data_IF_765272447143
#
_entry.id   IF_765272447143
#
_cell.length_a   1.000
_cell.length_b   1.000
_cell.length_c   1.000
_cell.angle_alpha   90.00
_cell.angle_beta   90.00
_cell.angle_gamma   90.00
#
_symmetry.space_group_name_H-M   'P 1'
#
loop_
_entity.id
_entity.type
_entity.pdbx_description
1 polymer ?
#
# COMPACT_ATOMS: atom_id res chain seq x y z
N UNK A 1 6.81 6.56 -1.07
CA UNK A 1 7.07 5.36 -2.44
C UNK A 1 7.73 4.41 -1.16
N UNK A 2 9.07 4.55 -0.87
CA UNK A 2 9.81 3.29 -0.10
C UNK A 2 8.97 2.77 1.17
N UNK A 3 8.50 3.20 2.04
CA UNK A 3 7.66 2.49 2.77
C UNK A 3 6.81 1.64 2.29
N UNK A 4 5.81 2.10 1.29
CA UNK A 4 5.06 1.38 1.23
C UNK A 4 5.28 0.19 0.28
N UNK A 5 6.95 0.50 -0.75
CA UNK A 5 7.54 -0.52 -0.99
C UNK A 5 7.84 -2.36 -0.29
N UNK A 6 8.50 -1.38 0.97
CA UNK A 6 8.63 -2.45 2.05
C UNK A 6 7.79 -3.27 2.58
N UNK A 7 6.63 -2.47 3.02
CA UNK A 7 5.70 -2.85 3.46
C UNK A 7 4.94 -4.12 3.03
N UNK A 8 4.71 -4.04 1.12
CA UNK A 8 3.74 -5.30 0.98
C UNK A 8 4.45 -6.57 0.88
N UNK A 9 6.06 -6.98 0.63
CA UNK A 9 6.74 -7.55 0.44
C UNK A 9 6.55 -8.63 2.23
N UNK A 10 6.86 -7.88 2.81
CA UNK A 10 6.49 -8.72 4.29
C UNK A 10 5.15 -9.61 4.86
N UNK A 11 4.10 -8.20 4.01
CA UNK A 11 2.95 -9.22 3.98
C UNK A 11 2.74 -10.40 2.79
N UNK A 12 2.98 -10.19 2.13
CA UNK A 12 3.10 -11.18 1.08
C UNK A 12 3.76 -12.55 2.03
N UNK A 13 4.99 -12.43 2.40
CA UNK A 13 5.59 -13.47 3.25
C UNK A 13 4.85 -14.09 4.28
N UNK A 14 4.01 -13.20 5.11
CA UNK A 14 2.80 -13.25 6.61
C UNK A 14 2.22 -14.24 5.85
N UNK A 15 1.32 -13.88 4.92
CA UNK A 15 0.37 -14.94 4.04
C UNK A 15 0.54 -16.12 3.75
N UNK A 16 2.15 -16.19 2.38
CA UNK A 16 2.57 -17.41 2.23
C UNK A 16 2.96 -18.24 3.44
N UNK A 17 3.74 -18.14 3.95
CA UNK A 17 3.75 -18.48 5.90
C UNK A 17 2.51 -19.33 6.26
N UNK A 18 1.47 -18.20 6.22
CA UNK A 18 0.34 -18.73 7.23
C UNK A 18 -0.77 -19.83 6.26
N UNK A 19 -0.43 -19.96 4.92
CA UNK A 19 -0.95 -20.75 4.08
C UNK A 19 -0.33 -21.75 4.42
N UNK A 20 1.08 -21.68 4.24
CA UNK A 20 1.71 -23.03 4.16
C UNK A 20 1.82 -23.49 5.32
N UNK A 21 1.83 -22.94 6.64
CA UNK A 21 1.04 -23.20 7.86
C UNK A 21 0.20 -24.26 7.69
N UNK A 22 -1.11 -23.49 7.33
CA UNK A 22 -2.24 -24.47 7.20
C UNK A 22 -2.42 -25.73 7.00
N UNK A 23 -1.75 -25.70 5.71
CA UNK A 23 -1.28 -27.30 4.81
C UNK A 23 -0.16 -27.38 5.22
N UNK A 24 0.67 -27.74 5.82
CA UNK A 24 1.43 -28.27 6.67
C UNK A 24 1.23 -29.10 7.65
N UNK A 25 0.32 -28.41 8.33
CA UNK A 25 -0.30 -29.23 9.79
C UNK A 25 -1.24 -29.79 9.37
N UNK A 26 -2.15 -29.68 8.42
CA UNK A 26 -3.03 -30.54 7.55
C UNK A 26 -2.19 -31.95 7.35
N UNK A 27 -1.44 -31.65 6.07
CA UNK A 27 -1.10 -32.86 5.98
C UNK A 27 -0.31 -33.77 6.81
N UNK A 28 0.49 -33.31 7.78
CA UNK A 28 1.10 -34.02 9.20
C UNK A 28 0.19 -34.47 9.42
N UNK A 29 -0.88 -33.94 10.01
CA UNK A 29 -2.42 -34.60 10.56
C UNK A 29 -2.55 -35.73 9.84
N UNK A 30 -2.94 -35.80 8.27
CA UNK A 30 -3.43 -36.70 7.56
C UNK A 30 -2.22 -38.36 7.69
N UNK A 31 -1.13 -37.48 7.15
CA UNK A 31 -0.36 -38.82 7.70
C UNK A 31 0.12 -38.94 9.22
N UNK A 32 -0.66 -39.30 10.21
CA UNK A 32 0.13 -39.25 11.39
C UNK A 32 0.33 -40.89 11.81
N UNK A 33 -0.54 -41.53 11.02
CA UNK A 33 -0.76 -43.20 11.16
C UNK A 33 0.73 -43.65 10.27
N UNK A 34 1.09 -42.82 9.23
CA UNK A 34 2.21 -43.47 8.87
C UNK A 34 3.61 -43.07 9.76
N UNK A 35 3.64 -41.74 10.15
CA UNK A 35 4.38 -41.21 11.15
C UNK A 35 4.55 -42.41 12.40
N UNK A 36 3.40 -42.88 12.85
CA UNK A 36 3.71 -43.50 13.92
C UNK A 36 4.19 -44.90 13.63
N UNK A 37 4.02 -45.82 12.27
CA UNK A 37 4.84 -46.74 11.67
C UNK A 37 5.86 -46.18 11.62
N UNK A 38 6.85 -45.45 11.19
CA UNK A 38 7.50 -45.30 10.92
C UNK A 38 8.51 -44.78 12.16
N UNK A 39 7.94 -44.45 13.19
CA UNK A 39 8.64 -44.61 14.54
C UNK A 39 8.81 -45.49 15.03
N UNK A 40 7.72 -46.20 15.10
CA UNK A 40 7.76 -48.26 15.64
C UNK A 40 8.89 -48.76 14.71
N UNK A 41 9.07 -48.85 13.72
CA UNK A 41 10.29 -48.84 13.03
C UNK A 41 11.52 -48.48 13.52
N UNK A 42 11.58 -47.75 14.26
CA UNK A 42 12.84 -47.13 14.83
C UNK A 42 13.53 -46.02 14.04
N UNK A 43 12.92 -45.17 13.03
CA UNK A 43 13.66 -44.09 11.86
C UNK A 43 13.48 -42.89 13.53
N UNK A 44 14.12 -41.92 12.93
CA UNK A 44 14.60 -40.73 13.82
C UNK A 44 13.35 -39.91 13.46
N UNK A 45 13.19 -39.24 14.67
CA UNK A 45 12.40 -37.88 14.11
C UNK A 45 13.16 -37.00 13.33
N UNK A 46 14.28 -36.52 13.31
CA UNK A 46 15.20 -35.76 12.13
C UNK A 46 15.17 -36.52 10.70
N UNK A 47 15.01 -37.92 10.56
CA UNK A 47 14.80 -38.38 9.48
C UNK A 47 13.26 -37.81 8.87
N UNK A 48 12.58 -38.53 9.83
CA UNK A 48 10.88 -38.07 9.17
C UNK A 48 10.29 -36.64 9.02
N UNK A 49 10.97 -35.69 9.59
CA UNK A 49 10.96 -34.42 9.52
C UNK A 49 11.60 -34.21 8.44
N UNK A 50 13.35 -34.61 8.46
CA UNK A 50 13.34 -34.47 6.52
C UNK A 50 12.95 -34.28 5.47
N UNK A 51 12.02 -35.38 5.18
CA UNK A 51 10.98 -35.82 4.32
C UNK A 51 9.74 -34.36 4.15
N UNK A 52 9.62 -33.66 5.28
CA UNK A 52 8.72 -32.69 5.32
C UNK A 52 9.14 -31.55 4.73
N UNK A 53 10.40 -31.60 5.23
CA UNK A 53 11.27 -30.32 4.88
C UNK A 53 11.72 -30.45 3.73
N UNK A 54 12.46 -31.20 2.46
CA UNK A 54 12.72 -31.65 1.18
C UNK A 54 11.37 -31.39 0.71
N UNK A 55 10.44 -31.67 1.03
CA UNK A 55 9.03 -31.29 -0.09
C UNK A 55 8.93 -29.70 0.11
N UNK A 56 8.69 -29.15 0.86
CA UNK A 56 8.57 -27.75 1.55
C UNK A 56 9.34 -26.86 0.54
N UNK A 57 10.43 -26.88 0.95
CA UNK A 57 12.06 -26.31 0.40
C UNK A 57 11.62 -26.40 -1.08
N UNK A 58 11.49 -27.73 -1.68
CA UNK A 58 11.56 -27.73 -2.86
C UNK A 58 10.41 -26.91 -3.81
N UNK A 59 9.26 -27.34 -3.13
CA UNK A 59 8.02 -26.41 -3.57
C UNK A 59 8.22 -24.90 -3.44
N UNK A 60 8.91 -24.62 -2.44
CA UNK A 60 8.87 -23.03 -1.75
C UNK A 60 10.43 -22.64 -2.80
N UNK A 61 11.26 -23.17 -3.69
CA UNK A 61 12.10 -22.80 -4.35
C UNK A 61 11.42 -22.88 -5.62
N UNK A 62 10.72 -23.86 -6.49
CA UNK A 62 10.43 -23.83 -7.35
C UNK A 62 9.58 -22.51 -7.37
N UNK A 63 8.71 -22.34 -6.98
CA UNK A 63 7.61 -21.39 -6.96
C UNK A 63 8.48 -19.68 -6.61
N UNK A 64 9.37 -19.89 -5.89
CA UNK A 64 10.30 -18.71 -5.72
C UNK A 64 11.07 -18.38 -7.09
N UNK A 65 11.48 -19.36 -7.77
CA UNK A 65 11.99 -19.16 -9.27
C UNK A 65 11.12 -18.89 -10.53
N UNK A 66 9.68 -19.52 -10.57
CA UNK A 66 9.29 -19.32 -11.00
C UNK A 66 8.12 -17.73 -10.97
N UNK A 67 8.28 -17.69 -9.97
CA UNK A 67 7.62 -16.30 -9.83
C UNK A 67 8.51 -14.80 -9.54
N UNK A 68 9.89 -14.98 -9.57
CA UNK A 68 11.18 -14.07 -9.76
C UNK A 68 10.75 -14.23 -11.19
N UNK A 69 10.82 -15.30 -11.84
CA UNK A 69 11.16 -14.90 -13.81
C UNK A 69 9.56 -14.47 -14.33
N UNK A 70 8.58 -14.65 -13.94
CA UNK A 70 7.37 -14.17 -13.99
C UNK A 70 7.62 -12.54 -13.54
N UNK A 71 7.82 -12.37 -12.20
CA UNK A 71 7.45 -10.85 -11.75
C UNK A 71 8.41 -10.39 -12.32
N UNK A 72 9.90 -10.26 -12.72
CA UNK A 72 10.86 -10.08 -13.51
C UNK A 72 10.26 -9.82 -14.59
N UNK A 73 9.86 -9.81 -15.42
CA UNK A 73 9.53 -9.74 -16.40
C UNK A 73 7.77 -8.75 -16.92
N UNK A 74 6.79 -9.15 -16.11
CA UNK A 74 5.41 -8.66 -16.03
C UNK A 74 5.31 -7.26 -15.31
N UNK A 75 6.17 -7.51 -13.93
CA UNK A 75 6.04 -6.10 -12.77
C UNK A 75 6.66 -4.54 -13.77
N UNK A 76 7.98 -4.69 -14.50
CA UNK A 76 8.37 -3.67 -15.45
C UNK A 76 7.36 -3.31 -16.20
N UNK A 77 7.06 -4.45 -17.27
CA UNK A 77 6.42 -3.96 -18.44
C UNK A 77 5.06 -3.59 -17.99
N UNK A 78 4.23 -3.86 -16.95
CA UNK A 78 3.13 -3.06 -16.28
C UNK A 78 3.45 -1.59 -15.84
N UNK A 79 4.55 -1.52 -14.96
CA UNK A 79 4.72 0.06 -15.08
C UNK A 79 5.27 0.44 -15.90
N UNK A 80 6.08 0.53 -17.09
CA UNK A 80 6.58 0.88 -18.02
C UNK A 80 5.13 1.61 -19.41
N UNK A 81 4.12 0.28 -19.15
CA UNK A 81 3.16 1.34 -19.58
C UNK A 81 2.35 2.03 -19.21
N UNK A 82 2.16 2.14 -17.77
CA UNK A 82 1.71 3.32 -16.71
C UNK A 82 2.79 4.47 -17.08
N UNK A 83 3.44 4.32 -17.48
CA UNK A 83 4.39 5.48 -17.39
C UNK A 83 3.96 6.02 -18.79
N UNK A 84 4.25 5.08 -19.75
CA UNK A 84 3.90 5.57 -20.84
C UNK A 84 2.97 6.33 -21.48
N UNK A 85 2.04 6.42 -20.63
CA UNK A 85 0.56 7.35 -20.64
C UNK A 85 1.13 9.03 -20.52
N UNK A 86 1.98 8.70 -19.73
CA UNK A 86 2.21 10.06 -18.91
C UNK A 86 3.57 11.09 -19.30
N UNK A 87 4.57 10.19 -20.20
CA UNK A 87 5.72 10.45 -20.53
C UNK A 87 6.16 9.80 -21.61
N UNK A 88 6.82 10.83 -22.47
CA UNK A 88 7.29 9.83 -23.93
C UNK A 88 9.06 9.38 -23.29
N UNK A 89 8.64 8.26 -23.28
CA UNK A 89 10.20 8.14 -22.65
C UNK A 89 10.88 6.87 -23.82
N UNK A 90 11.91 7.30 -24.56
CA UNK A 90 12.66 6.75 -25.41
C UNK A 90 13.45 5.63 -25.21
N UNK A 91 14.14 5.34 -24.39
CA UNK A 91 14.65 3.85 -23.91
C UNK A 91 14.63 3.52 -22.42
N UNK A 92 14.45 1.66 -22.45
CA UNK A 92 14.57 1.38 -21.42
C UNK A 92 15.97 0.61 -21.20
N UNK A 93 16.16 0.48 -20.17
CA UNK A 93 17.18 0.29 -19.30
C UNK A 93 17.07 -1.02 -18.48
N UNK A 94 16.40 -2.25 -18.56
CA UNK A 94 16.46 -3.46 -17.60
C UNK A 94 17.84 -3.44 -16.40
N UNK A 95 17.69 -3.13 -14.91
CA UNK A 95 19.06 -3.69 -14.15
C UNK A 95 18.02 -4.79 -13.55
N UNK A 96 18.74 -5.87 -13.92
CA UNK A 96 18.36 -7.07 -13.03
C UNK A 96 19.20 -7.22 -12.07
N UNK A 97 19.22 -6.96 -10.93
CA UNK A 97 20.20 -6.99 -9.59
C UNK A 97 19.55 -8.36 -8.83
N UNK A 98 20.95 -9.08 -9.82
CA UNK A 98 20.36 -10.70 -9.00
C UNK A 98 20.82 -10.92 -7.22
N UNK A 99 21.31 -9.88 -6.63
CA UNK A 99 21.43 -9.80 -5.26
C UNK A 99 20.23 -9.49 -4.42
N UNK A 100 19.31 -8.95 -5.35
CA UNK A 100 17.36 -8.50 -5.15
C UNK A 100 16.70 -9.75 -5.03
N UNK A 101 17.11 -10.64 -6.07
CA UNK A 101 16.35 -11.66 -6.63
C UNK A 101 16.44 -12.96 -5.54
N UNK A 102 17.57 -13.28 -5.02
CA UNK A 102 18.81 -14.01 -4.35
C UNK A 102 18.15 -13.95 -3.00
N UNK A 103 18.12 -12.29 -2.41
CA UNK A 103 17.31 -12.10 -1.42
C UNK A 103 15.99 -12.56 -0.95
N UNK A 104 15.09 -11.95 -1.98
CA UNK A 104 13.71 -12.17 -1.98
C UNK A 104 13.15 -14.08 -1.84
N UNK A 105 13.72 -14.44 -3.06
CA UNK A 105 13.68 -15.83 -2.94
C UNK A 105 14.51 -16.65 -1.67
N UNK A 106 15.42 -16.08 -1.30
CA UNK A 106 16.08 -16.83 -0.12
C UNK A 106 15.34 -16.96 1.22
N UNK A 107 14.75 -15.37 1.60
CA UNK A 107 13.93 -14.86 2.56
C UNK A 107 12.39 -15.66 2.73
N UNK A 108 11.85 -16.00 1.21
CA UNK A 108 10.59 -16.64 1.15
C UNK A 108 10.75 -18.52 1.51
N UNK A 109 12.30 -19.11 0.83
CA UNK A 109 12.44 -20.38 0.92
C UNK A 109 12.92 -20.60 3.03
N UNK A 110 13.48 -19.51 3.60
CA UNK A 110 14.00 -19.33 4.93
C UNK A 110 12.57 -19.55 5.26
N UNK A 111 12.02 -18.68 5.77
CA UNK A 111 9.93 -18.56 6.23
C UNK A 111 9.17 -19.98 5.97
N UNK A 112 8.70 -20.11 5.23
CA UNK A 112 7.91 -21.98 4.47
C UNK A 112 9.46 -23.17 5.42
N UNK A 113 10.73 -22.71 5.52
CA UNK A 113 11.14 -24.03 6.15
C UNK A 113 11.24 -23.55 7.66
N UNK A 114 11.28 -22.39 8.46
CA UNK A 114 11.00 -22.07 9.98
C UNK A 114 9.52 -22.40 9.73
N UNK A 115 8.45 -22.05 9.01
CA UNK A 115 7.27 -22.38 9.21
C UNK A 115 6.97 -24.04 9.40
N UNK A 116 7.37 -24.86 8.72
CA UNK A 116 7.50 -26.75 8.19
C UNK A 116 7.76 -27.22 9.57
N UNK A 117 9.38 -26.38 9.84
CA UNK A 117 9.97 -27.18 11.34
C UNK A 117 9.11 -26.89 12.02
N UNK A 118 8.43 -25.80 12.93
CA UNK A 118 7.83 -25.45 13.97
C UNK A 118 6.34 -26.26 13.24
N UNK A 119 5.76 -26.61 12.44
CA UNK A 119 4.57 -27.16 12.63
C UNK A 119 5.11 -28.90 12.43
N UNK A 120 5.66 -29.41 12.13
CA UNK A 120 6.10 -30.96 12.08
C UNK A 120 6.77 -31.25 13.32
N UNK A 121 7.35 -30.45 14.07
CA UNK A 121 8.17 -30.88 14.95
C UNK A 121 7.03 -30.72 16.25
N UNK A 122 6.12 -30.57 16.58
CA UNK A 122 5.30 -30.27 17.50
C UNK A 122 4.04 -31.43 16.82
N UNK A 123 4.09 -32.07 15.71
CA UNK A 123 3.55 -32.93 15.62
C UNK A 123 3.92 -34.58 15.68
N UNK A 124 5.59 -34.43 15.39
CA UNK A 124 6.16 -35.53 15.61
C UNK A 124 6.35 -35.57 17.24
N UNK A 125 6.03 -34.99 18.04
CA UNK A 125 6.36 -34.78 19.58
C UNK A 125 5.57 -36.21 20.71
N UNK A 126 4.47 -36.80 19.83
CA UNK A 126 3.61 -37.78 20.02
C UNK A 126 4.34 -39.00 20.19
N UNK A 127 4.28 -40.44 21.35
CA UNK A 127 4.52 -41.40 21.47
C UNK A 127 4.35 -42.32 19.86
N UNK A 128 4.83 -43.16 19.23
CA UNK A 128 4.25 -44.22 18.26
C UNK A 128 3.11 -44.62 18.62
N UNK A 129 2.80 -45.36 19.53
CA UNK A 129 1.36 -45.79 20.13
C UNK A 129 -0.04 -45.02 19.99
N UNK A 130 0.60 -43.23 20.39
CA UNK A 130 -0.53 -42.44 20.43
C UNK A 130 -0.73 -42.50 19.12
N UNK A 131 0.12 -42.30 18.24
CA UNK A 131 0.33 -41.30 17.06
C UNK A 131 -0.54 -42.18 15.91
N UNK A 132 -0.43 -43.67 16.38
CA UNK A 132 -1.19 -44.77 15.44
C UNK A 132 -2.79 -44.73 15.96
N UNK A 133 -3.17 -44.20 16.84
CA UNK A 133 -4.15 -44.47 17.58
C UNK A 133 -5.50 -43.30 16.92
N UNK A 134 -6.27 -43.73 16.17
CA UNK A 134 -6.92 -42.18 15.90
C UNK A 134 -7.50 -41.71 17.43
N UNK A 135 -8.02 -40.29 16.89
CA UNK A 135 -7.82 -38.79 18.02
C UNK A 135 -9.07 -39.31 18.95
N UNK A 136 -9.51 -39.60 19.48
CA UNK A 136 -10.58 -39.40 20.56
C UNK A 136 -11.75 -37.94 19.81
N UNK A 137 -12.78 -38.11 19.13
CA UNK A 137 -13.23 -36.62 19.16
C UNK A 137 -13.05 -35.67 20.43
N UNK A 138 -12.82 -34.91 20.54
CA UNK A 138 -12.97 -33.51 21.10
C UNK A 138 -14.41 -33.32 22.58
N UNK A 139 -14.19 -33.47 23.09
CA UNK A 139 -15.88 -33.52 24.10
C UNK A 139 -16.47 -32.42 23.12
N UNK A 140 -17.43 -31.98 22.96
CA UNK A 140 -18.21 -30.71 22.79
C UNK A 140 -18.35 -30.20 23.74
N UNK A 141 -18.10 -28.59 23.94
CA UNK A 141 -18.12 -27.66 25.00
C UNK A 141 -18.86 -26.57 24.20
N UNK A 142 -20.06 -25.97 24.72
CA UNK A 142 -20.82 -24.93 24.07
C UNK A 142 -20.45 -23.94 23.67
N UNK A 143 -20.17 -23.72 22.19
CA UNK A 143 -19.71 -22.86 21.47
C UNK A 143 -20.43 -21.12 21.64
N UNK A 144 -19.62 -20.40 21.60
CA UNK A 144 -20.13 -18.89 22.24
C UNK A 144 -21.44 -18.85 20.77
N UNK A 145 -21.67 -19.25 19.62
CA UNK A 145 -22.95 -18.97 18.56
C UNK A 145 -24.30 -19.92 19.42
N UNK A 146 -24.21 -20.53 20.50
CA UNK A 146 -25.72 -21.32 20.96
C UNK A 146 -25.73 -19.95 22.32
N UNK A 147 -24.67 -18.84 22.75
CA UNK A 147 -25.19 -18.17 23.18
C UNK A 147 -26.13 -17.10 23.01
N UNK A 148 -26.00 -17.33 21.25
CA UNK A 148 -26.93 -15.64 21.06
C UNK A 148 -27.94 -16.91 20.73
N UNK A 149 -28.71 -17.17 21.53
CA UNK A 149 -30.16 -17.53 20.92
C UNK A 149 -31.22 -17.00 19.68
N UNK A 150 -30.91 -15.80 19.18
CA UNK A 150 -31.83 -15.41 17.89
C UNK A 150 -31.24 -15.94 17.12
N UNK A 151 -29.24 -16.08 15.96
CA UNK A 151 -29.27 -16.84 15.40
C UNK A 151 -29.15 -18.18 15.44
N UNK A 152 -29.11 -18.95 16.74
CA UNK A 152 -29.12 -20.12 16.59
C UNK A 152 -30.14 -20.70 16.56
N UNK A 153 -31.05 -20.13 16.96
CA UNK A 153 -32.60 -21.40 16.72
C UNK A 153 -33.10 -21.03 15.51
N UNK A 154 -32.75 -19.76 14.36
CA UNK A 154 -32.94 -20.23 12.74
C UNK A 154 -31.93 -20.98 12.01
N UNK A 155 -30.94 -21.43 13.21
CA UNK A 155 -29.79 -21.97 12.30
C UNK A 155 -30.59 -23.58 11.65
N UNK A 156 -30.66 -24.41 11.04
CA UNK A 156 -30.64 -25.54 10.25
C UNK A 156 -30.07 -26.63 11.44
N UNK A 157 -30.74 -27.55 11.05
CA UNK A 157 -29.30 -28.45 11.82
C UNK A 157 -28.15 -28.79 11.35
N UNK A 158 -27.80 -28.68 9.97
CA UNK A 158 -26.61 -29.07 9.85
C UNK A 158 -25.45 -27.54 10.21
N UNK A 159 -26.58 -26.55 9.69
CA UNK A 159 -25.84 -25.57 10.12
C UNK A 159 -25.47 -25.20 11.83
N UNK A 160 -26.12 -25.74 12.87
CA UNK A 160 -25.63 -26.05 13.88
C UNK A 160 -24.48 -27.19 13.74
N UNK A 161 -24.66 -28.57 13.66
CA UNK A 161 -23.54 -29.11 13.58
C UNK A 161 -22.00 -28.42 12.65
N UNK A 162 -21.98 -27.74 11.81
CA UNK A 162 -21.18 -27.25 11.05
C UNK A 162 -20.80 -25.93 11.89
N UNK A 163 -21.45 -25.37 13.03
CA UNK A 163 -20.93 -23.89 13.63
C UNK A 163 -20.25 -24.97 14.92
N UNK A 164 -21.00 -26.10 15.25
CA UNK A 164 -20.05 -26.71 16.44
C UNK A 164 -18.93 -27.26 16.27
N UNK A 165 -18.49 -27.80 14.80
CA UNK A 165 -17.45 -28.42 14.18
C UNK A 165 -16.42 -26.66 14.14
N UNK A 166 -16.67 -26.07 13.61
CA UNK A 166 -16.21 -24.73 13.23
C UNK A 166 -14.97 -24.43 14.36
N UNK A 167 -15.67 -24.56 15.59
CA UNK A 167 -15.46 -23.71 16.48
C UNK A 167 -14.84 -24.71 17.88
N UNK A 168 -15.09 -25.63 17.37
CA UNK A 168 -14.34 -27.27 18.08
C UNK A 168 -12.48 -27.07 17.58
N UNK A 169 -12.55 -26.72 16.40
CA UNK A 169 -11.73 -26.80 15.71
C UNK A 169 -10.87 -25.13 15.71
N UNK A 170 -10.93 -24.34 16.76
CA UNK A 170 -10.84 -23.21 16.87
C UNK A 170 -9.32 -22.40 15.74
N UNK A 171 -8.28 -23.24 16.27
CA UNK A 171 -7.00 -22.72 15.59
C UNK A 171 -7.35 -23.17 14.57
N UNK A 172 -7.71 -24.01 13.62
CA UNK A 172 -8.27 -24.30 12.27
C UNK A 172 -8.97 -23.21 11.18
N UNK A 173 -9.90 -22.57 11.90
CA UNK A 173 -10.74 -22.09 11.54
C UNK A 173 -10.13 -20.66 11.58
N UNK A 174 -9.29 -20.14 12.75
CA UNK A 174 -8.64 -18.68 12.78
C UNK A 174 -7.24 -18.78 11.97
N UNK A 175 -6.90 -19.90 11.56
CA UNK A 175 -5.74 -20.18 10.31
C UNK A 175 -6.67 -19.66 8.93
N UNK A 176 -7.56 -20.51 8.50
CA UNK A 176 -8.25 -20.31 7.59
C UNK A 176 -8.95 -18.77 7.14
N UNK A 177 -9.27 -18.30 8.39
CA UNK A 177 -10.18 -17.20 8.40
C UNK A 177 -8.92 -15.91 7.98
N UNK A 178 -8.06 -16.33 9.09
CA UNK A 178 -6.74 -14.91 8.68
C UNK A 178 -5.97 -15.13 7.33
N UNK A 179 -5.93 -16.25 6.74
CA UNK A 179 -5.16 -16.41 5.60
C UNK A 179 -6.57 -16.25 4.51
N UNK A 180 -7.51 -16.31 4.69
CA UNK A 180 -8.43 -15.47 3.43
C UNK A 180 -8.66 -14.25 3.84
N UNK A 181 -8.83 -13.95 4.77
CA UNK A 181 -9.13 -12.19 5.37
C UNK A 181 -7.36 -11.79 5.07
N UNK A 182 -6.56 -12.24 4.67
CA UNK A 182 -5.19 -11.23 4.11
C UNK A 182 -5.24 -11.41 2.88
N UNK A 183 -5.46 -12.91 2.22
CA UNK A 183 -5.64 -12.30 0.49
C UNK A 183 -6.91 -11.61 0.14
N UNK A 184 -7.63 -11.07 1.28
CA UNK A 184 -8.90 -10.28 0.54
C UNK A 184 -8.83 -8.57 0.68
N UNK A 185 -8.05 -8.90 1.68
CA UNK A 185 -7.29 -7.37 2.32
C UNK A 185 -6.57 -7.14 1.31
N UNK A 186 -5.21 -7.16 0.63
CA UNK A 186 -4.27 -7.15 -0.19
C UNK A 186 -5.07 -6.85 -1.70
N UNK A 187 -6.32 -7.55 -1.92
CA UNK A 187 -6.72 -7.34 -3.64
C UNK A 187 -7.53 -6.15 -3.01
N UNK A 188 -8.08 -6.10 -1.71
CA UNK A 188 -8.86 -4.69 -1.46
C UNK A 188 -8.09 -3.11 -1.62
N UNK A 189 -7.18 -3.40 -1.31
CA UNK A 189 -5.85 -2.64 -1.00
C UNK A 189 -5.69 -1.92 -2.28
N UNK A 190 -5.29 -3.16 -2.92
CA UNK A 190 -4.59 -2.75 -5.03
C UNK A 190 -5.65 -2.26 -5.52
N UNK A 191 -7.12 -2.28 -5.09
CA UNK A 191 -8.14 -1.74 -6.36
C UNK A 191 -8.25 -0.95 -5.46
N UNK A 192 -8.36 -0.59 -3.93
CA UNK A 192 -8.50 0.78 -3.60
C UNK A 192 -7.22 2.13 -3.82
N UNK A 193 -5.80 1.65 -4.50
CA UNK A 193 -5.03 2.37 -4.43
C UNK A 193 -5.14 2.73 -5.85
N UNK A 194 -5.56 1.61 -6.80
CA UNK A 194 -6.21 2.00 -8.02
C UNK A 194 -6.82 3.44 -8.44
N UNK A 195 -8.15 2.75 -7.93
CA UNK A 195 -9.52 3.66 -7.81
C UNK A 195 -9.07 5.42 -6.85
N UNK A 196 -8.35 5.51 -6.04
CA UNK A 196 -8.12 6.30 -5.51
C UNK A 196 -6.92 7.12 -6.48
N UNK A 197 -6.12 6.32 -7.48
CA UNK A 197 -4.64 7.16 -8.08
C UNK A 197 -5.85 7.98 -9.30
N UNK A 198 -6.62 6.96 -9.81
CA UNK A 198 -7.56 7.34 -10.77
C UNK A 198 -8.59 8.56 -10.73
N UNK A 199 -8.78 8.75 -9.42
CA UNK A 199 -9.92 9.81 -9.40
C UNK A 199 -8.66 10.98 -8.91
N UNK A 200 -7.79 10.78 -8.10
CA UNK A 200 -6.86 12.04 -8.13
C UNK A 200 -6.50 12.91 -9.52
N UNK A 201 -6.49 12.16 -10.62
CA UNK A 201 -6.49 12.48 -12.72
C UNK A 201 -7.10 13.22 -12.15
N UNK A 202 -8.69 12.68 -11.68
CA UNK A 202 -10.65 13.58 -12.48
C UNK A 202 -10.09 14.52 -11.86
N UNK A 203 -10.46 14.96 -10.13
CA UNK A 203 -9.94 15.84 -9.44
C UNK A 203 -9.04 16.89 -9.27
N UNK A 204 -8.04 16.54 -9.90
CA UNK A 204 -6.71 17.44 -10.77
C UNK A 204 -7.06 18.39 -11.57
N UNK A 205 -7.22 17.78 -12.82
CA UNK A 205 -7.56 18.33 -13.75
C UNK A 205 -8.91 18.68 -14.58
N UNK A 206 -9.80 17.76 -13.87
CA UNK A 206 -11.26 18.18 -14.09
C UNK A 206 -11.93 18.93 -12.99
N UNK A 207 -11.74 18.83 -12.05
CA UNK A 207 -12.09 19.84 -10.81
C UNK A 207 -11.66 21.01 -10.36
N UNK A 208 -10.18 20.99 -9.81
CA UNK A 208 -9.27 21.62 -10.19
C UNK A 208 -8.42 22.85 -10.65
N UNK A 209 -8.37 22.40 -11.47
CA UNK A 209 -7.55 22.99 -12.74
C UNK A 209 -8.60 23.15 -13.88
N UNK A 210 -8.97 23.99 -14.24
CA UNK A 210 -9.91 24.83 -14.92
C UNK A 210 -9.17 25.80 -16.05
N UNK A 211 -7.43 25.72 -15.85
CA UNK A 211 -6.97 26.31 -17.38
C UNK A 211 -6.46 25.45 -18.13
N UNK A 212 -6.61 25.51 -19.47
CA UNK A 212 -5.91 25.03 -20.42
C UNK A 212 -4.29 24.15 -20.52
N UNK A 213 -3.80 25.35 -20.18
CA UNK A 213 -2.15 25.42 -20.03
C UNK A 213 -1.77 26.33 -19.73
N UNK A 214 -0.02 26.07 -19.57
CA UNK A 214 0.76 27.23 -18.93
C UNK A 214 1.92 27.09 -19.93
N UNK A 215 2.61 28.34 -19.88
CA UNK A 215 3.76 29.19 -20.53
C UNK A 215 4.53 28.94 -19.83
N UNK A 216 6.04 28.41 -19.27
CA UNK A 216 6.90 28.77 -19.06
C UNK A 216 7.91 29.54 -19.66
N UNK A 217 8.72 30.48 -18.79
CA UNK A 217 9.61 31.89 -19.57
C UNK A 217 10.61 31.83 -18.34
N UNK A 218 11.77 32.05 -19.40
CA UNK A 218 12.53 32.50 -18.10
C UNK A 218 13.18 33.83 -18.06
N UNK A 219 13.19 34.62 -19.29
CA UNK A 219 13.10 35.83 -19.73
C UNK A 219 11.96 37.18 -19.46
N UNK A 220 11.66 38.41 -19.11
CA UNK A 220 10.62 39.05 -19.34
C UNK A 220 10.56 39.58 -20.42
N UNK A 221 11.67 39.88 -21.67
CA UNK A 221 11.49 40.41 -23.51
C UNK A 221 11.02 39.24 -23.99
N UNK A 222 10.49 38.44 -23.04
CA UNK A 222 9.92 36.92 -24.35
C UNK A 222 8.46 37.29 -24.20
N UNK A 223 7.76 37.67 -23.19
CA UNK A 223 6.74 37.60 -22.76
C UNK A 223 5.73 38.45 -24.05
N UNK A 224 6.24 39.63 -24.47
CA UNK A 224 5.27 40.09 -25.46
C UNK A 224 4.78 39.30 -26.63
N UNK A 225 5.95 38.93 -26.82
CA UNK A 225 5.80 37.81 -28.35
C UNK A 225 5.38 36.72 -28.17
N UNK A 226 5.29 36.22 -27.16
CA UNK A 226 4.42 35.17 -26.33
C UNK A 226 2.72 35.98 -26.60
N UNK A 227 2.12 36.84 -26.06
CA UNK A 227 1.31 37.06 -25.87
C UNK A 227 0.87 37.62 -27.37
N UNK A 228 1.43 38.13 -27.91
CA UNK A 228 0.95 38.67 -29.38
C UNK A 228 1.11 37.64 -30.07
N UNK A 229 1.66 36.24 -30.05
CA UNK A 229 1.50 35.06 -31.12
C UNK A 229 0.20 34.57 -30.01
N UNK A 230 -0.33 34.42 -28.93
CA UNK A 230 -0.95 34.08 -28.47
C UNK A 230 -2.54 34.59 -28.45
N UNK A 231 -2.43 36.22 -28.57
CA UNK A 231 -3.80 36.55 -28.82
C UNK A 231 -4.08 36.27 -30.42
N UNK A 232 -3.04 36.38 -31.12
CA UNK A 232 -3.10 36.27 -32.60
C UNK A 232 -4.18 34.84 -33.41
N UNK A 233 -3.65 33.68 -32.35
CA UNK A 233 -4.16 32.81 -32.27
C UNK A 233 -5.24 32.28 -32.03
N UNK A 234 -5.75 32.76 -30.53
CA UNK A 234 -6.73 32.74 -29.72
C UNK A 234 -6.70 34.42 -29.12
N UNK A 235 -7.81 35.01 -29.87
CA UNK A 235 -8.29 36.71 -29.26
C UNK A 235 -9.16 36.42 -27.65
N UNK A 236 -9.60 35.70 -27.47
CA UNK A 236 -10.53 35.46 -26.61
C UNK A 236 -9.68 34.83 -25.36
N UNK A 237 -8.60 34.59 -25.15
CA UNK A 237 -7.49 33.83 -24.54
C UNK A 237 -7.55 34.98 -22.99
N UNK A 238 -7.88 33.74 -21.76
CA UNK A 238 -8.01 34.79 -20.66
C UNK A 238 -6.11 34.15 -20.22
N UNK A 239 -5.83 35.32 -20.02
CA UNK A 239 -4.51 34.65 -18.65
C UNK A 239 -4.04 35.74 -17.48
N UNK A 240 -3.56 34.97 -16.65
CA UNK A 240 -2.96 35.64 -15.48
C UNK A 240 -1.59 35.30 -15.39
N UNK A 241 -0.54 36.00 -14.94
CA UNK A 241 0.94 36.05 -14.79
C UNK A 241 0.80 35.51 -13.31
N UNK A 242 1.70 34.34 -12.95
CA UNK A 242 2.80 33.97 -12.17
C UNK A 242 3.85 33.51 -11.76
N UNK A 243 4.26 34.21 -10.91
CA UNK A 243 6.17 33.65 -10.27
C UNK A 243 6.37 32.61 -9.33
N UNK A 244 6.56 31.59 -10.23
CA UNK A 244 6.96 30.40 -9.19
C UNK A 244 8.06 30.18 -8.62
N UNK A 245 8.76 30.44 -7.98
CA UNK A 245 10.12 30.26 -7.02
C UNK A 245 10.16 28.69 -6.40
N UNK A 246 11.35 28.03 -6.08
CA UNK A 246 11.82 27.76 -5.12
C UNK A 246 11.75 28.21 -3.93
N UNK A 247 11.47 27.42 -2.52
CA UNK A 247 11.86 28.31 -0.85
C UNK A 247 11.76 27.10 -0.07
N UNK A 248 12.51 27.14 0.66
CA UNK A 248 12.42 26.31 2.27
C UNK A 248 11.45 26.77 2.94
N UNK A 249 10.51 26.24 3.55
CA UNK A 249 9.64 26.00 4.58
C UNK A 249 9.93 26.05 6.15
N UNK A 250 9.95 26.02 6.96
CA UNK A 250 10.44 25.60 8.08
C UNK A 250 9.77 25.84 9.27
N UNK A 251 8.83 24.95 9.87
CA UNK A 251 8.49 24.80 11.06
C UNK A 251 8.85 24.61 12.36
N UNK A 252 8.70 24.00 13.45
CA UNK A 252 8.98 23.84 14.69
C UNK A 252 9.32 22.36 14.85
N UNK A 253 8.49 21.43 13.30
CA UNK A 253 8.66 20.29 12.94
C UNK A 253 9.72 19.31 12.04
N UNK A 254 10.15 20.65 11.47
CA UNK A 254 10.87 20.76 10.37
C UNK A 254 10.77 21.21 9.11
N UNK A 255 11.73 20.96 8.18
CA UNK A 255 11.82 22.25 7.06
C UNK A 255 11.66 21.11 5.55
N UNK A 256 10.87 21.93 4.58
CA UNK A 256 10.29 20.91 3.51
C UNK A 256 10.51 22.19 2.85
N UNK A 257 11.05 21.89 1.64
CA UNK A 257 10.96 22.54 -0.01
C UNK A 257 9.91 22.60 -0.70
N UNK A 258 9.20 23.70 -0.89
CA UNK A 258 8.10 23.57 -1.78
C UNK A 258 8.27 25.17 -2.93
N UNK A 259 7.21 24.79 -3.49
CA UNK A 259 7.07 26.26 -4.65
C UNK A 259 6.20 26.67 -4.14
N UNK A 260 6.36 28.27 -3.83
CA UNK A 260 5.40 29.54 -3.92
C UNK A 260 5.51 30.50 -5.44
N UNK A 261 4.06 30.09 -5.49
CA UNK A 261 3.56 30.79 -6.15
C UNK A 261 2.94 32.34 -6.01
N UNK A 262 3.58 32.92 -6.66
CA UNK A 262 2.98 34.56 -6.27
C UNK A 262 2.39 35.33 -7.69
N UNK A 263 1.74 35.91 -7.59
CA UNK A 263 0.25 36.01 -8.42
C UNK A 263 0.16 37.46 -8.82
N UNK A 264 -0.20 38.18 -10.02
CA UNK A 264 -0.15 38.58 -10.32
C UNK A 264 -1.91 39.91 -10.26
N UNK A 265 -3.04 38.69 -10.58
CA UNK A 265 -4.46 38.89 -10.05
C UNK A 265 -4.76 37.53 -9.77
N UNK A 266 -5.03 37.71 -8.65
CA UNK A 266 -5.85 36.53 -7.50
C UNK A 266 -7.17 36.51 -7.77
N UNK A 267 -7.93 37.44 -8.30
CA UNK A 267 -9.31 37.19 -8.84
C UNK A 267 -9.52 36.02 -9.87
N UNK A 268 -8.35 36.62 -11.26
CA UNK A 268 -8.12 35.65 -12.56
C UNK A 268 -7.68 34.11 -12.37
N UNK A 269 -6.67 34.28 -10.98
CA UNK A 269 -6.32 33.10 -10.92
C UNK A 269 -7.61 32.05 -10.08
N UNK A 270 -8.50 32.28 -9.14
CA UNK A 270 -9.63 32.00 -8.51
C UNK A 270 -10.46 31.39 -9.39
N UNK A 271 -10.74 31.73 -10.66
CA UNK A 271 -11.63 31.08 -11.52
C UNK A 271 -10.52 30.04 -12.77
N UNK A 272 -9.29 30.18 -12.60
CA UNK A 272 -8.45 29.33 -13.10
C UNK A 272 -8.13 27.91 -12.42
N UNK A 273 -8.15 28.38 -10.90
CA UNK A 273 -7.91 26.72 -9.93
C UNK A 273 -8.66 27.01 -8.96
N UNK A 274 -9.71 26.07 -8.76
CA UNK A 274 -10.48 26.11 -7.43
C UNK A 274 -9.83 25.61 -6.42
N UNK A 275 -10.19 26.84 -5.30
CA UNK A 275 -9.22 26.31 -4.15
C UNK A 275 -10.46 26.20 -3.41
N UNK A 276 -10.15 24.97 -2.72
CA UNK A 276 -11.40 24.38 -1.64
C UNK A 276 -10.47 23.62 -0.66
N UNK A 277 -11.80 23.58 0.19
CA UNK A 277 -10.97 22.59 1.45
C UNK A 277 -11.72 21.00 1.27
N UNK A 278 -10.80 20.01 1.45
CA UNK A 278 -11.14 18.79 0.85
C UNK A 278 -11.97 17.94 1.79
N UNK A 279 -12.30 18.78 3.19
CA UNK A 279 -12.96 18.19 4.24
C UNK A 279 -14.46 18.32 4.31
N UNK A 280 -14.35 20.17 3.59
CA UNK A 280 -16.08 20.75 3.39
C UNK A 280 -16.13 20.77 1.97
N UNK A 281 -14.95 21.07 1.50
CA UNK A 281 -15.84 21.18 -0.02
C UNK A 281 -15.79 22.77 -0.38
N UNK A 282 -15.89 23.60 0.58
CA UNK A 282 -16.32 24.94 0.80
C UNK A 282 -14.58 25.47 -0.36
N UNK A 283 -15.38 26.50 -0.97
CA UNK A 283 -14.46 27.41 -1.46
C UNK A 283 -14.01 28.37 -1.08
N UNK A 284 -12.18 28.16 -1.38
CA UNK A 284 -11.62 29.25 -0.73
C UNK A 284 -10.96 30.08 -1.16
N UNK A 285 -10.83 31.31 -1.02
CA UNK A 285 -10.36 32.63 -1.42
C UNK A 285 -9.47 33.43 -0.77
N UNK A 286 -8.60 33.93 -1.97
CA UNK A 286 -8.08 34.96 -1.40
C UNK A 286 -8.09 36.40 -0.39
N UNK A 287 -9.08 36.88 -0.29
CA UNK A 287 -10.26 37.27 0.74
C UNK A 287 -10.04 36.94 2.14
N UNK A 288 -10.46 35.36 1.82
CA UNK A 288 -10.71 35.09 3.19
C UNK A 288 -9.50 34.63 3.92
N UNK A 289 -8.19 34.27 2.98
CA UNK A 289 -7.02 34.24 3.70
C UNK A 289 -6.10 35.89 3.71
N UNK A 290 -7.24 36.40 3.79
CA UNK A 290 -6.20 37.96 4.28
C UNK A 290 -4.51 38.28 3.73
N UNK A 291 -3.81 38.48 4.43
CA UNK A 291 -2.55 38.48 4.62
C UNK A 291 -1.60 37.49 4.58
N UNK A 292 -2.53 36.58 5.12
CA UNK A 292 -2.07 35.03 4.95
C UNK A 292 -1.57 34.18 3.36
N UNK A 293 -1.18 33.00 3.53
CA UNK A 293 -0.71 32.34 2.72
C UNK A 293 -1.57 31.34 2.19
N UNK A 294 -2.10 30.75 1.10
CA UNK A 294 -2.78 29.62 0.78
C UNK A 294 -1.43 27.96 0.84
N UNK A 295 -2.02 27.52 1.66
CA UNK A 295 -0.83 26.08 1.41
C UNK A 295 -1.58 24.67 1.19
N UNK A 296 -1.05 23.66 0.57
CA UNK A 296 -1.87 22.67 0.32
C UNK A 296 -2.38 22.06 1.64
N UNK A 297 -2.81 21.01 1.70
CA UNK A 297 -3.21 20.25 2.81
C UNK A 297 -1.98 19.16 3.07
N UNK A 298 -0.96 18.53 2.17
CA UNK A 298 0.31 18.25 1.66
C UNK A 298 1.22 18.65 2.66
N UNK A 299 1.75 20.16 2.72
CA UNK A 299 2.58 20.78 3.20
C UNK A 299 2.25 21.09 4.93
N UNK A 300 0.99 21.30 5.41
CA UNK A 300 0.62 21.11 6.66
C UNK A 300 0.85 20.20 7.55
N UNK A 301 0.87 18.92 6.67
CA UNK A 301 1.14 17.49 7.12
C UNK A 301 2.65 17.26 7.45
N UNK A 302 3.21 17.78 6.53
CA UNK A 302 4.86 17.71 6.23
C UNK A 302 5.38 18.83 7.71
N UNK A 303 4.57 19.86 7.83
CA UNK A 303 5.63 20.32 8.37
C UNK A 303 4.71 20.75 10.30
N UNK A 304 3.77 19.90 9.94
CA UNK A 304 3.01 19.92 11.32
C UNK A 304 2.25 21.04 11.49
N UNK A 305 1.78 21.51 11.04
CA UNK A 305 1.34 23.09 11.17
C UNK A 305 -0.42 23.13 10.74
N UNK A 306 -1.01 24.23 10.75
CA UNK A 306 -2.30 24.20 10.52
C UNK A 306 -2.44 25.57 10.28
N UNK A 307 -4.20 25.74 9.91
CA UNK A 307 -4.57 27.43 9.78
C UNK A 307 -4.53 28.00 10.70
N UNK A 308 -3.91 29.68 10.67
CA UNK A 308 -3.70 30.09 11.62
C UNK A 308 -2.11 30.36 12.41
N UNK A 309 -1.22 29.30 11.91
CA UNK A 309 -0.03 29.05 12.49
C UNK A 309 0.94 29.94 11.80
N UNK A 310 2.14 30.22 12.03
CA UNK A 310 3.29 30.89 11.58
C UNK A 310 3.59 30.21 11.27
N UNK A 311 4.94 30.08 9.94
CA UNK A 311 5.87 29.46 9.19
C UNK A 311 7.02 30.05 8.65
N UNK A 312 8.10 29.91 9.05
CA UNK A 312 9.35 30.53 8.27
C UNK A 312 9.51 30.62 6.98
N UNK A 313 9.36 31.35 6.01
CA UNK A 313 10.32 30.97 4.59
C UNK A 313 11.84 31.70 4.06
N UNK A 314 12.06 30.82 4.08
CA UNK A 314 13.87 31.14 3.79
C UNK A 314 13.84 31.25 2.13
N UNK A 315 14.29 32.73 2.12
CA UNK A 315 14.80 33.18 0.66
C UNK A 315 15.66 32.68 0.13
N UNK A 316 16.42 32.37 -1.18
CA UNK A 316 17.76 32.71 -1.22
C UNK A 316 18.60 33.76 -0.57
N UNK A 317 19.87 33.92 -0.84
CA UNK A 317 20.26 34.95 0.18
C UNK A 317 20.27 34.69 1.63
N UNK A 318 19.93 33.76 2.51
CA UNK A 318 19.69 33.78 3.78
C UNK A 318 18.80 34.87 4.77
N UNK A 319 17.97 35.88 3.78
CA UNK A 319 16.94 35.99 4.39
C UNK A 319 15.41 35.23 4.18
N UNK A 320 15.04 35.53 5.58
CA UNK A 320 13.98 34.84 6.26
C UNK A 320 12.97 36.04 6.38
N UNK A 321 11.76 35.21 6.39
CA UNK A 321 10.64 35.77 6.03
C UNK A 321 9.13 35.09 7.09
N UNK A 322 8.44 35.53 8.01
CA UNK A 322 7.63 34.97 8.35
C UNK A 322 6.51 35.43 7.84
N UNK A 323 5.18 33.92 7.36
CA UNK A 323 4.31 33.98 6.57
C UNK A 323 2.96 33.56 7.36
N UNK A 324 2.05 33.98 7.50
CA UNK A 324 1.03 33.23 8.39
C UNK A 324 0.19 32.53 7.81
N UNK A 325 -0.09 31.24 7.68
CA UNK A 325 -0.72 30.21 6.88
C UNK A 325 -2.60 30.64 7.14
N UNK A 326 -2.91 31.57 6.22
CA UNK A 326 -4.14 32.07 6.03
C UNK A 326 -5.51 30.62 5.52
N UNK A 327 -5.14 30.02 4.92
CA UNK A 327 -6.05 29.03 4.33
C UNK A 327 -5.26 27.30 4.22
N UNK A 328 -6.17 26.26 3.87
CA UNK A 328 -5.62 25.38 3.67
C UNK A 328 -5.94 24.44 2.64
N UNK A 329 -5.67 24.67 1.32
CA UNK A 329 -6.04 24.12 0.22
C UNK A 329 -6.31 22.42 -0.05
N UNK A 330 -6.96 21.91 -1.16
CA UNK A 330 -6.97 20.38 -1.53
C UNK A 330 -5.99 20.85 -3.10
N UNK A 331 -4.74 19.81 -3.20
CA UNK A 331 -4.19 19.71 -3.83
C UNK A 331 -3.52 18.38 -4.22
N UNK A 332 -3.42 17.98 -5.26
CA UNK A 332 -2.80 16.56 -5.30
C UNK A 332 -1.46 16.63 -6.43
N UNK A 333 -0.99 17.41 -7.10
CA UNK A 333 -0.05 17.49 -7.81
C UNK A 333 0.89 19.17 -7.46
N UNK A 334 2.62 18.62 -7.78
CA UNK A 334 3.46 19.61 -7.09
C UNK A 334 2.77 20.69 -6.37
N UNK A 335 2.94 19.73 -5.24
CA UNK A 335 2.13 20.13 -3.84
C UNK A 335 3.24 20.61 -2.45
N UNK A 336 4.45 20.91 -3.23
CA UNK A 336 5.49 21.33 -2.43
C UNK A 336 6.67 22.51 -3.36
#
# INVERSE_FOLDING_TARGET
IDKIAAIFPVFFLLVAALVCLTTMSRMVEEQRMQIGTLKSLGYSNAVIMRQYMVYAVLAAASGSLIGAFIGMFLFPFIIMFAYSVMYIISNFYYELSPFNIVISAGSMVAAIALTVFFSARNALSGTPAELMRPRAPKAGKRVLLEKIGFIWDRLSFFGKVSGRNLFRYKRRMFMTVIGIAGCTALSLTGFGLKDSISDIVDLQYNSINNYSGFIAYENQDDVQGIYDALLEYQPETEYTRALIKQYTVTSDSGSVQCYVTALEDTAKFEDMIDLRSRTTGEKITFEQAGSGVIVTEKLTKLLGVKNGDTVTLRISDGNTREVTIGAVTEHYTSHY
#
